data_IF_074698796602
#
_entry.id   IF_074698796602
#
_cell.length_a   1.000
_cell.length_b   1.000
_cell.length_c   1.000
_cell.angle_alpha   90.00
_cell.angle_beta   90.00
_cell.angle_gamma   90.00
#
_symmetry.space_group_name_H-M   'P 1'
#
loop_
_entity.id
_entity.type
_entity.pdbx_description
1 polymer ?
#
# COMPACT_ATOMS: atom_id res chain seq x y z
N UNK A 1 -33.94 7.48 -21.68
CA UNK A 1 -32.18 7.60 -21.69
C UNK A 1 -31.60 8.71 -21.38
N UNK A 2 -31.72 9.80 -20.53
CA UNK A 2 -31.06 10.12 -19.93
C UNK A 2 -30.55 9.44 -18.81
N UNK A 3 -31.08 8.83 -17.84
CA UNK A 3 -30.67 7.89 -16.70
C UNK A 3 -29.73 6.53 -16.89
N UNK A 4 -29.05 6.17 -18.74
CA UNK A 4 -28.72 5.25 -18.35
C UNK A 4 -27.22 5.04 -18.75
N UNK A 5 -27.21 7.03 -19.41
CA UNK A 5 -25.60 7.33 -19.76
C UNK A 5 -25.16 7.59 -17.93
N UNK A 6 -25.72 7.71 -17.54
CA UNK A 6 -25.45 8.26 -15.59
C UNK A 6 -25.02 6.60 -15.35
N UNK A 7 -25.56 5.58 -15.12
CA UNK A 7 -25.23 4.42 -15.13
C UNK A 7 -24.01 3.79 -15.76
N UNK A 8 -23.84 3.89 -17.09
CA UNK A 8 -22.05 4.09 -17.55
C UNK A 8 -21.18 4.73 -17.76
N UNK A 9 -21.18 6.09 -16.94
CA UNK A 9 -20.41 6.92 -16.70
C UNK A 9 -19.86 6.27 -15.21
N UNK A 10 -20.81 5.96 -13.92
CA UNK A 10 -20.61 5.07 -12.83
C UNK A 10 -19.79 3.56 -12.53
N UNK A 11 -19.71 2.65 -13.97
CA UNK A 11 -19.63 1.53 -14.05
C UNK A 11 -17.86 1.86 -14.65
N UNK A 12 -17.92 2.94 -15.48
CA UNK A 12 -16.34 2.79 -15.99
C UNK A 12 -15.33 4.08 -15.37
N UNK A 13 -15.79 4.80 -14.29
CA UNK A 13 -15.14 5.15 -12.93
C UNK A 13 -14.48 3.62 -11.91
N UNK A 14 -15.29 2.91 -11.46
CA UNK A 14 -14.58 2.04 -11.03
C UNK A 14 -14.04 0.77 -11.61
N UNK A 15 -14.02 0.76 -12.90
CA UNK A 15 -13.40 -0.14 -13.49
C UNK A 15 -11.72 0.57 -14.06
N UNK A 16 -11.73 1.94 -13.93
CA UNK A 16 -9.71 2.47 -14.02
C UNK A 16 -9.67 2.40 -12.56
N UNK A 17 -10.13 2.31 -11.54
CA UNK A 17 -9.69 2.40 -10.24
C UNK A 17 -9.36 1.01 -9.55
N UNK A 18 -9.80 -0.16 -10.37
CA UNK A 18 -9.62 -1.05 -10.16
C UNK A 18 -8.48 -1.54 -11.14
N UNK A 19 -7.70 -1.23 -12.32
CA UNK A 19 -7.48 -1.41 -13.14
C UNK A 19 -5.78 -0.92 -12.50
N UNK A 20 -5.52 0.64 -11.97
CA UNK A 20 -4.91 0.99 -10.71
C UNK A 20 -4.25 0.46 -9.72
N UNK A 21 -4.70 -0.17 -9.12
CA UNK A 21 -4.85 -0.96 -7.83
C UNK A 21 -4.06 -2.00 -8.55
N UNK A 22 -4.68 -2.86 -9.07
CA UNK A 22 -3.66 -4.37 -9.57
C UNK A 22 -2.27 -3.75 -10.37
N UNK A 23 -2.63 -3.10 -11.12
CA UNK A 23 -1.09 -2.32 -11.85
C UNK A 23 -0.04 -1.85 -10.15
N UNK A 24 -0.74 -1.35 -9.29
CA UNK A 24 -0.01 -1.20 -7.99
C UNK A 24 0.69 -2.00 -7.42
N UNK A 25 -0.66 -3.28 -7.36
CA UNK A 25 0.17 -4.55 -6.93
C UNK A 25 1.52 -5.05 -7.22
N UNK A 26 1.39 -5.49 -8.74
CA UNK A 26 2.05 -6.28 -9.24
C UNK A 26 3.73 -5.17 -8.94
N UNK A 27 3.72 -4.02 -9.54
CA UNK A 27 4.48 -3.03 -9.46
C UNK A 27 5.63 -3.26 -8.19
N UNK A 28 4.86 -3.13 -6.90
CA UNK A 28 5.03 -3.58 -5.32
C UNK A 28 5.79 -4.77 -5.09
N UNK A 29 5.51 -5.51 -5.79
CA UNK A 29 6.27 -7.28 -5.77
C UNK A 29 7.43 -7.27 -5.74
N UNK A 30 8.29 -6.03 -6.63
CA UNK A 30 9.89 -6.23 -6.96
C UNK A 30 9.94 -4.75 -6.55
N UNK A 31 9.40 -4.23 -5.70
CA UNK A 31 9.44 -2.47 -5.28
C UNK A 31 10.62 -2.67 -4.62
N UNK A 32 11.09 -3.73 -3.83
CA UNK A 32 12.22 -3.33 -2.72
C UNK A 32 13.58 -4.08 -3.08
N UNK A 33 13.56 -4.89 -4.69
CA UNK A 33 14.55 -5.69 -5.25
C UNK A 33 15.47 -4.90 -5.26
N UNK A 34 15.64 -3.41 -5.90
CA UNK A 34 16.43 -2.82 -6.01
C UNK A 34 16.22 -1.12 -5.76
N UNK A 35 17.68 -0.42 -6.35
CA UNK A 35 16.87 1.18 -5.88
C UNK A 35 16.41 1.09 -7.51
N UNK A 36 16.55 1.35 -8.45
CA UNK A 36 15.54 1.59 -9.67
C UNK A 36 13.90 0.87 -9.85
N UNK A 37 14.13 -0.38 -9.03
CA UNK A 37 12.40 -0.41 -9.19
C UNK A 37 11.65 0.56 -7.90
N UNK A 38 12.87 0.29 -6.39
CA UNK A 38 12.02 1.26 -5.64
C UNK A 38 11.40 2.38 -6.26
N UNK A 39 12.96 3.33 -7.19
CA UNK A 39 12.64 4.74 -7.96
C UNK A 39 11.06 4.31 -8.67
N UNK A 40 11.21 3.77 -9.74
CA UNK A 40 9.91 3.57 -10.69
C UNK A 40 8.84 3.52 -9.51
N UNK A 41 8.83 2.48 -9.02
CA UNK A 41 7.29 2.54 -7.85
C UNK A 41 7.18 3.89 -6.88
N UNK A 42 8.18 4.49 -6.52
CA UNK A 42 7.73 5.72 -6.34
C UNK A 42 6.97 6.87 -7.61
N UNK A 43 7.39 6.77 -8.03
CA UNK A 43 7.08 7.51 -9.73
C UNK A 43 5.78 6.77 -10.22
N UNK A 44 5.05 5.83 -9.90
CA UNK A 44 3.87 5.43 -10.12
C UNK A 44 2.87 5.82 -9.14
N UNK A 45 3.56 5.73 -8.37
CA UNK A 45 2.85 6.30 -7.18
C UNK A 45 2.56 7.55 -7.06
N UNK A 46 3.62 8.18 -7.02
CA UNK A 46 3.45 9.54 -7.43
C UNK A 46 2.51 10.12 -8.64
N UNK A 47 2.48 9.54 -9.43
CA UNK A 47 1.29 9.72 -11.04
C UNK A 47 0.10 8.95 -10.71
N UNK A 48 -0.01 8.66 -9.70
CA UNK A 48 -1.43 7.78 -9.37
C UNK A 48 -2.61 8.54 -8.77
N UNK A 49 -3.64 9.07 -9.03
CA UNK A 49 -4.20 9.86 -8.06
C UNK A 49 -4.79 8.91 -6.83
N UNK A 50 -4.82 9.74 -6.10
CA UNK A 50 -5.26 9.19 -4.71
C UNK A 50 -6.11 9.94 -3.75
N UNK A 51 -7.35 9.83 -3.03
CA UNK A 51 -8.11 10.68 -1.90
C UNK A 51 -7.97 10.04 -0.48
N UNK A 52 -7.48 10.73 0.28
CA UNK A 52 -7.58 10.17 1.60
C UNK A 52 -8.58 9.05 2.45
N UNK A 53 -9.78 8.91 1.77
CA UNK A 53 -11.24 8.64 2.45
C UNK A 53 -11.11 7.48 1.76
N UNK A 54 -10.82 7.36 0.13
CA UNK A 54 -11.84 6.03 -0.72
C UNK A 54 -10.86 5.58 -0.99
N UNK A 55 -9.36 5.76 -1.31
CA UNK A 55 -8.36 5.46 -2.08
C UNK A 55 -7.38 4.24 -0.80
N UNK A 56 -8.16 3.71 0.56
CA UNK A 56 -7.43 3.77 1.20
C UNK A 56 -6.09 2.63 1.16
N UNK A 57 -6.57 1.56 -0.02
CA UNK A 57 -5.36 0.48 -0.29
C UNK A 57 -4.13 1.45 -0.84
N UNK A 58 -4.81 2.03 -2.12
CA UNK A 58 -3.70 2.97 -2.77
C UNK A 58 -3.13 4.26 -1.41
N UNK A 59 -3.28 4.43 -0.76
CA UNK A 59 -2.80 5.25 0.40
C UNK A 59 -1.35 4.84 1.11
N UNK A 60 -1.98 3.54 1.15
CA UNK A 60 -1.22 2.38 2.17
C UNK A 60 0.10 2.29 0.97
N UNK A 61 -0.22 1.62 -0.19
CA UNK A 61 1.15 2.19 -1.17
C UNK A 61 1.89 3.02 -1.25
N UNK A 62 1.44 4.23 -1.56
CA UNK A 62 2.04 5.36 -1.81
C UNK A 62 2.26 5.73 0.15
N UNK A 63 2.31 5.44 1.23
CA UNK A 63 3.23 5.44 2.11
C UNK A 63 4.34 4.53 2.19
N UNK A 64 3.94 3.04 1.69
CA UNK A 64 5.09 1.89 1.40
C UNK A 64 5.88 2.58 0.27
N UNK A 65 5.62 3.14 -0.72
CA UNK A 65 6.38 3.89 -1.63
C UNK A 65 7.56 4.15 -1.32
N UNK A 66 7.40 4.97 -0.19
CA UNK A 66 8.31 6.36 0.25
C UNK A 66 9.31 5.29 1.46
N UNK A 67 8.47 4.60 2.16
CA UNK A 67 8.97 4.23 2.97
C UNK A 67 10.45 2.80 2.47
N UNK A 68 10.31 1.99 1.26
CA UNK A 68 11.14 1.23 0.37
C UNK A 68 11.90 2.40 0.11
N UNK A 69 11.61 3.55 -1.14
CA UNK A 69 12.92 4.60 -1.62
C UNK A 69 13.89 4.66 -0.10
N UNK A 70 13.11 4.83 0.88
CA UNK A 70 14.28 5.12 1.95
C UNK A 70 15.08 4.34 2.51
N UNK A 71 15.12 2.75 2.25
CA UNK A 71 15.69 1.78 2.42
C UNK A 71 17.11 2.29 1.36
N UNK A 72 16.90 2.85 0.22
CA UNK A 72 18.15 2.73 -0.56
C UNK A 72 18.58 4.15 -0.13
N UNK A 73 17.99 5.02 0.56
CA UNK A 73 18.91 6.36 0.47
C UNK A 73 18.13 7.78 0.70
N UNK A 74 18.62 8.42 0.35
CA UNK A 74 18.04 10.05 0.10
C UNK A 74 18.18 10.47 1.39
N UNK A 75 17.10 11.43 1.57
CA UNK A 75 16.43 11.81 2.82
C UNK A 75 15.16 10.94 3.40
N UNK A 76 15.98 9.92 4.06
CA UNK A 76 15.28 9.00 4.55
C UNK A 76 14.54 9.52 5.29
N UNK A 77 14.62 10.22 6.96
CA UNK A 77 14.13 10.84 7.39
C UNK A 77 12.43 12.03 7.45
N UNK A 78 12.53 12.24 6.38
CA UNK A 78 12.02 12.90 5.22
C UNK A 78 11.01 11.97 4.88
N UNK A 79 11.34 10.80 4.03
CA UNK A 79 10.59 9.90 3.21
C UNK A 79 9.41 9.22 4.56
N UNK A 80 10.48 8.72 5.44
CA UNK A 80 10.07 8.07 6.84
C UNK A 80 8.60 8.66 7.32
N UNK A 81 8.49 10.55 7.53
CA UNK A 81 7.86 11.20 7.78
C UNK A 81 6.76 10.94 7.24
N UNK A 82 6.72 11.48 6.05
CA UNK A 82 5.88 10.84 4.75
C UNK A 82 5.07 9.79 4.90
N UNK A 83 5.80 8.60 4.62
CA UNK A 83 5.16 7.52 4.77
C UNK A 83 4.71 6.78 5.63
N UNK A 84 5.29 6.37 6.85
CA UNK A 84 4.19 6.31 7.66
C UNK A 84 3.37 6.30 8.22
N UNK A 85 3.05 7.86 8.10
CA UNK A 85 1.39 8.23 8.26
C UNK A 85 0.60 7.82 7.62
N UNK A 86 0.75 7.52 6.41
CA UNK A 86 -0.31 7.39 5.11
C UNK A 86 -0.50 5.98 5.61
N UNK A 87 0.21 4.97 5.35
CA UNK A 87 0.58 3.80 6.01
C UNK A 87 -0.72 3.06 7.17
N UNK A 88 -0.11 3.87 8.47
CA UNK A 88 -0.77 3.65 9.46
C UNK A 88 -2.36 4.47 9.35
N UNK A 89 -2.44 5.41 9.03
CA UNK A 89 -3.72 6.09 8.87
C UNK A 89 -4.80 4.79 7.76
N UNK A 90 -3.95 4.44 7.13
CA UNK A 90 -5.10 3.21 6.15
C UNK A 90 -5.40 1.75 7.15
N UNK A 91 -4.31 1.50 7.69
CA UNK A 91 -4.51 0.65 9.05
C UNK A 91 -5.70 1.01 9.65
N UNK A 92 -5.83 2.25 10.32
CA UNK A 92 -6.70 2.81 11.41
C UNK A 92 -8.30 2.73 10.99
N UNK A 93 -8.33 2.98 9.39
CA UNK A 93 -9.41 2.94 8.88
C UNK A 93 -9.99 1.88 8.09
N UNK A 94 -9.14 0.55 8.18
CA UNK A 94 -9.57 -0.76 7.72
C UNK A 94 -8.62 -1.42 8.33
N UNK A 95 -8.65 -1.90 9.90
CA UNK A 95 -7.94 -2.17 10.46
C UNK A 95 -8.37 -4.11 10.47
N UNK A 96 -9.23 -4.63 9.78
CA UNK A 96 -9.26 -6.03 9.42
C UNK A 96 -9.03 -5.98 7.76
N UNK A 97 -8.34 -5.45 7.10
CA UNK A 97 -7.63 -5.62 5.82
C UNK A 97 -6.36 -6.55 6.03
N UNK A 98 -6.36 -7.66 5.85
CA UNK A 98 -4.99 -8.54 5.56
C UNK A 98 -4.00 -8.06 4.66
N UNK A 99 -4.53 -7.11 3.19
CA UNK A 99 -3.62 -6.12 2.64
C UNK A 99 -2.78 -5.45 3.01
N UNK A 100 -3.43 -4.41 4.16
CA UNK A 100 -2.96 -3.44 4.73
C UNK A 100 -1.88 -3.90 5.58
N UNK A 101 -2.05 -4.91 6.08
CA UNK A 101 -1.37 -5.75 7.20
C UNK A 101 -0.02 -6.15 6.45
N UNK A 102 -0.03 -7.04 5.31
CA UNK A 102 0.78 -7.26 4.69
C UNK A 102 2.01 -6.44 4.20
N UNK A 103 1.52 -5.54 3.74
CA UNK A 103 2.08 -4.36 3.37
C UNK A 103 2.66 -3.39 4.45
N UNK A 104 2.67 -3.36 5.73
CA UNK A 104 3.37 -2.77 6.66
C UNK A 104 3.78 -3.56 7.25
N UNK A 105 3.50 -5.08 7.17
CA UNK A 105 4.78 -6.41 7.94
C UNK A 105 5.71 -6.21 6.72
N UNK A 106 5.64 -5.86 4.80
CA UNK A 106 6.57 -5.96 4.47
C UNK A 106 7.68 -4.90 4.30
N UNK A 107 7.19 -3.71 4.78
CA UNK A 107 7.93 -2.53 4.82
C UNK A 107 8.85 -2.38 6.11
N UNK A 108 8.59 -3.09 7.29
CA UNK A 108 9.01 -3.62 8.54
C UNK A 108 10.12 -4.50 8.68
N UNK A 109 9.83 -5.62 7.67
CA UNK A 109 11.06 -6.43 7.47
C UNK A 109 11.91 -5.94 6.21
N UNK A 110 11.89 -5.32 5.41
CA UNK A 110 13.07 -4.41 4.72
C UNK A 110 13.36 -3.63 5.08
N UNK A 111 12.80 -2.43 5.86
CA UNK A 111 13.76 -1.47 6.42
C UNK A 111 15.03 -1.77 7.15
N UNK A 112 15.74 -0.91 7.10
CA UNK A 112 17.23 -0.89 7.85
C UNK A 112 16.85 -1.51 9.47
N UNK A 113 17.21 -2.00 10.07
CA UNK A 113 17.50 -2.43 11.69
C UNK A 113 17.57 -1.20 12.22
N UNK A 114 18.26 0.15 11.88
CA UNK A 114 18.35 1.37 13.01
C UNK A 114 17.10 2.15 12.49
N UNK A 115 16.02 1.81 11.91
CA UNK A 115 14.98 2.16 12.14
C UNK A 115 13.78 1.86 13.06
N UNK A 116 13.59 2.92 13.89
CA UNK A 116 12.33 2.28 15.05
C UNK A 116 11.05 2.36 14.07
N UNK A 117 11.06 1.14 13.29
CA UNK A 117 9.12 0.91 12.62
C UNK A 117 9.40 -0.89 12.54
N UNK A 118 9.64 -1.40 13.67
CA UNK A 118 9.40 -2.53 13.73
C UNK A 118 8.65 -3.37 14.72
N UNK A 119 7.47 -2.34 15.66
CA UNK A 119 6.84 -3.29 16.89
C UNK A 119 5.16 -3.75 15.96
N UNK A 120 5.20 -4.16 14.88
CA UNK A 120 3.92 -4.67 14.56
C UNK A 120 4.56 -5.92 13.62
N UNK A 121 5.61 -6.08 13.66
CA UNK A 121 5.57 -7.39 12.54
C UNK A 121 5.18 -8.81 13.40
N UNK A 122 5.71 -9.00 14.65
CA UNK A 122 4.87 -10.02 15.19
C UNK A 122 3.60 -10.40 15.00
N UNK A 123 2.71 -8.99 15.35
CA UNK A 123 0.96 -9.04 15.38
C UNK A 123 0.63 -8.94 14.32
N UNK A 124 1.24 -8.76 12.83
CA UNK A 124 0.79 -8.46 11.70
C UNK A 124 0.82 -9.98 11.05
N UNK A 125 2.26 -10.90 11.33
CA UNK A 125 2.15 -12.17 10.92
C UNK A 125 1.24 -12.73 11.58
N UNK A 126 0.61 -12.74 12.52
CA UNK A 126 -0.25 -14.09 13.43
C UNK A 126 -2.10 -13.53 13.13
N UNK A 127 -1.77 -11.73 12.52
CA UNK A 127 -3.29 -11.65 12.05
C UNK A 127 -3.42 -11.94 10.47
N UNK A 128 -2.26 -12.14 9.20
CA UNK A 128 -2.41 -12.83 8.29
C UNK A 128 -2.40 -14.04 8.39
N UNK A 129 -2.20 -14.75 9.22
CA UNK A 129 -1.78 -16.08 9.34
C UNK A 129 -3.47 -16.76 9.85
N UNK A 130 -4.12 -15.77 10.56
CA UNK A 130 -5.65 -16.51 11.24
C UNK A 130 -6.59 -15.94 10.20
N UNK A 131 -6.52 -14.89 9.57
CA UNK A 131 -6.97 -14.70 8.43
C UNK A 131 -7.02 -15.44 7.09
N UNK A 132 -5.38 -16.14 6.69
CA UNK A 132 -5.58 -17.37 5.75
C UNK A 132 -6.31 -18.63 6.06
N UNK A 133 -5.89 -18.58 7.33
CA UNK A 133 -6.92 -20.02 8.01
C UNK A 133 -8.49 -20.21 8.02
N UNK A 134 -8.86 -18.78 8.22
CA UNK A 134 -10.19 -18.71 7.64
C UNK A 134 -10.51 -18.78 6.34
N UNK A 135 -10.05 -18.67 5.75
CA UNK A 135 -10.52 -18.78 4.54
C UNK A 135 -10.23 -19.85 3.67
N UNK A 136 -9.49 -20.89 4.39
CA UNK A 136 -9.27 -22.19 3.78
C UNK A 136 -10.28 -22.92 4.32
N UNK A 137 -10.84 -22.62 4.61
CA UNK A 137 -11.95 -23.36 5.94
C UNK A 137 -13.02 -23.57 5.00
N UNK A 138 -13.65 -22.61 4.56
CA UNK A 138 -14.72 -22.41 3.26
C UNK A 138 -14.56 -23.09 2.28
#
# INVERSE_FOLDING_TARGET
MKHIYFIILFLSFGALQAQSLEKVRVAYTTASDSKENAVAFAELMANTPTTPTTDVVLNAYKGASKMILAKFGGNRIALLKEGKPLLENALKQQPQNAELHLIRLSVQEHLPKVVPYRNNITADKDFILAHYAQQTRE
#
